data_IF_752417690482
#
_entry.id   IF_752417690482
#
_cell.length_a   1.000
_cell.length_b   1.000
_cell.length_c   1.000
_cell.angle_alpha   90.00
_cell.angle_beta   90.00
_cell.angle_gamma   90.00
#
_symmetry.space_group_name_H-M   'P 1'
#
loop_
_entity.id
_entity.type
_entity.pdbx_description
1 polymer ?
#
# COMPACT_ATOMS: atom_id res chain seq x y z
N UNK A 1 7.64 12.42 -17.56
CA UNK A 1 6.63 11.82 -17.14
C UNK A 1 6.67 11.00 -15.74
N UNK A 2 5.89 11.57 -14.64
CA UNK A 2 6.21 10.40 -13.23
C UNK A 2 5.70 8.74 -13.50
N UNK A 3 5.97 7.90 -13.17
CA UNK A 3 5.89 6.85 -13.00
C UNK A 3 4.19 6.30 -12.64
N UNK A 4 3.00 5.93 -13.26
CA UNK A 4 1.98 5.82 -12.89
C UNK A 4 2.22 4.63 -12.68
N UNK A 5 1.80 3.85 -10.90
CA UNK A 5 1.51 3.15 -10.15
C UNK A 5 0.60 2.55 -9.77
N UNK A 6 -0.11 1.77 -10.26
CA UNK A 6 -1.78 0.91 -9.50
C UNK A 6 -1.68 0.49 -8.59
N UNK A 7 -2.94 0.53 -7.99
CA UNK A 7 -3.14 -0.59 -6.84
C UNK A 7 -2.89 -2.08 -6.84
N UNK A 8 -2.91 -2.60 -8.56
CA UNK A 8 -2.40 -3.95 -8.39
C UNK A 8 -1.08 -4.32 -8.10
N UNK A 9 0.10 -3.07 -8.65
CA UNK A 9 1.42 -2.99 -8.57
C UNK A 9 2.18 -2.52 -7.43
N UNK A 10 1.06 -1.76 -6.67
CA UNK A 10 1.72 -1.46 -5.50
C UNK A 10 1.09 -2.30 -4.42
N UNK A 11 0.18 -3.02 -4.56
CA UNK A 11 0.04 -4.65 -3.59
C UNK A 11 0.82 -5.06 -3.88
N UNK A 12 1.43 -5.58 -4.94
CA UNK A 12 2.22 -6.73 -5.55
C UNK A 12 3.62 -6.61 -4.75
N UNK A 13 4.26 -5.13 -5.06
CA UNK A 13 5.21 -4.85 -3.89
C UNK A 13 5.84 -4.56 -2.66
N UNK A 14 4.30 -4.42 -2.43
CA UNK A 14 4.12 -4.48 -0.93
C UNK A 14 4.42 -6.49 -0.27
N UNK A 15 3.66 -7.14 -1.46
CA UNK A 15 3.54 -8.23 -0.95
C UNK A 15 5.02 -8.55 -0.75
N UNK A 16 5.77 -8.39 -2.15
CA UNK A 16 7.27 -8.88 -2.44
C UNK A 16 7.92 -8.17 -1.11
N UNK A 17 7.46 -7.28 -0.68
CA UNK A 17 8.44 -6.52 0.37
C UNK A 17 7.62 -7.54 2.05
N UNK A 18 7.10 -8.35 2.01
CA UNK A 18 6.54 -8.95 3.26
C UNK A 18 5.59 -8.04 4.11
N UNK A 19 4.89 -7.55 3.14
CA UNK A 19 3.70 -7.40 3.73
C UNK A 19 2.52 -7.66 3.97
N UNK A 20 1.74 -7.74 4.77
CA UNK A 20 0.52 -8.86 5.27
C UNK A 20 -0.55 -7.55 5.66
N UNK A 21 -2.30 -7.49 5.14
CA UNK A 21 -2.89 -7.18 5.38
C UNK A 21 -3.11 -7.09 6.99
N UNK A 22 -3.12 -5.88 7.43
CA UNK A 22 -3.94 -5.77 9.20
C UNK A 22 -4.84 -6.85 9.01
N UNK A 23 -4.82 -7.44 10.48
CA UNK A 23 -6.08 -8.18 10.96
C UNK A 23 -6.86 -6.97 12.21
N UNK A 24 -6.47 -6.00 11.89
CA UNK A 24 -7.40 -5.68 13.14
C UNK A 24 -8.08 -4.07 12.35
N UNK A 25 -7.36 -3.84 11.39
CA UNK A 25 -7.65 -2.86 9.90
C UNK A 25 -8.61 -3.49 9.01
N UNK A 26 -9.00 -4.62 9.27
CA UNK A 26 -10.05 -4.87 8.15
C UNK A 26 -11.85 -5.40 8.20
N UNK A 27 -11.86 -3.59 8.59
CA UNK A 27 -13.23 -3.29 8.13
C UNK A 27 -13.29 -3.86 6.19
N UNK A 28 -14.76 -4.27 5.61
CA UNK A 28 -14.73 -4.54 4.29
C UNK A 28 -14.56 -2.98 3.70
N UNK A 29 -14.21 -2.10 4.00
CA UNK A 29 -14.41 -0.46 3.94
C UNK A 29 -12.98 -0.37 2.38
N UNK A 30 -13.41 0.05 1.32
CA UNK A 30 -12.62 0.61 0.69
C UNK A 30 -10.87 0.22 1.34
N UNK A 31 -10.85 1.47 2.65
CA UNK A 31 -9.62 0.97 2.76
C UNK A 31 -9.14 0.66 4.07
N UNK A 32 -7.82 -0.18 3.21
CA UNK A 32 -6.91 -1.32 3.42
C UNK A 32 -5.60 -0.73 4.54
N UNK A 33 -5.15 -1.28 5.36
CA UNK A 33 -4.12 -1.31 5.92
C UNK A 33 -3.02 -2.48 5.63
N UNK A 34 -2.15 -2.47 5.56
CA UNK A 34 -0.96 -3.48 4.99
C UNK A 34 0.16 -2.66 5.89
N UNK A 35 0.74 -4.18 6.95
CA UNK A 35 1.51 -4.00 7.71
C UNK A 35 2.62 -4.87 7.44
N UNK A 36 4.14 -5.03 8.35
CA UNK A 36 5.13 -5.46 8.14
C UNK A 36 5.07 -6.09 9.36
N UNK A 37 5.66 -7.39 9.47
CA UNK A 37 4.97 -8.30 10.69
C UNK A 37 6.38 -8.59 11.29
N UNK A 38 7.75 -8.49 10.83
CA UNK A 38 8.69 -7.76 11.79
C UNK A 38 9.27 -6.78 11.80
N UNK A 39 8.43 -5.65 11.48
CA UNK A 39 9.07 -3.93 11.43
C UNK A 39 7.04 -3.26 12.14
N UNK A 40 7.12 -3.30 13.38
CA UNK A 40 5.78 -3.08 13.25
C UNK A 40 5.42 -1.10 12.77
N UNK A 41 6.81 -0.46 12.91
CA UNK A 41 6.72 1.31 12.43
C UNK A 41 6.39 1.26 11.11
N UNK A 42 6.70 -0.22 10.25
CA UNK A 42 6.56 0.02 8.64
C UNK A 42 4.86 -0.57 8.12
N UNK A 43 3.83 0.60 7.65
CA UNK A 43 2.96 0.43 7.43
C UNK A 43 2.12 1.22 6.07
N UNK A 44 1.64 0.71 4.96
CA UNK A 44 0.82 1.27 4.03
C UNK A 44 -0.44 1.59 3.92
N UNK A 45 -1.26 2.75 4.31
CA UNK A 45 -2.23 2.69 4.15
C UNK A 45 -2.84 3.15 2.86
N UNK A 46 -3.77 2.03 2.43
CA UNK A 46 -4.03 2.10 1.10
C UNK A 46 -5.58 2.09 0.67
N UNK A 47 -6.42 2.91 -0.25
CA UNK A 47 -7.24 3.18 -0.86
C UNK A 47 -7.72 2.09 -2.08
N UNK A 48 -8.90 1.01 -2.13
CA UNK A 48 -8.95 0.08 -2.46
C UNK A 48 -9.86 -0.03 -3.44
N UNK A 49 -10.49 1.10 -4.24
CA UNK A 49 -12.02 1.23 -5.02
C UNK A 49 -12.01 0.13 -6.26
N UNK A 50 -10.77 0.08 -6.95
CA UNK A 50 -10.75 -0.74 -8.02
C UNK A 50 -8.96 -1.12 -8.21
N UNK A 51 -8.76 -2.49 -8.77
CA UNK A 51 -7.79 -2.95 -8.66
C UNK A 51 -6.45 -1.99 -10.09
N UNK A 52 -7.20 -1.62 -10.71
CA UNK A 52 -6.44 -0.99 -11.99
C UNK A 52 -6.38 0.65 -12.33
N UNK A 53 -6.71 1.15 -10.53
CA UNK A 53 -6.86 2.19 -10.37
C UNK A 53 -5.45 3.09 -10.04
N UNK A 54 -5.29 4.25 -10.76
CA UNK A 54 -3.99 4.58 -11.13
C UNK A 54 -3.43 5.29 -9.25
N UNK A 55 -2.33 5.27 -8.30
CA UNK A 55 -2.45 5.87 -6.95
C UNK A 55 -1.72 7.22 -7.20
N UNK A 56 -2.51 8.42 -7.29
CA UNK A 56 -2.22 9.84 -7.09
C UNK A 56 -1.10 9.66 -6.60
N UNK A 57 0.01 10.71 -7.26
CA UNK A 57 1.81 10.72 -6.65
C UNK A 57 1.52 11.19 -5.22
N UNK A 58 0.89 11.93 -5.10
CA UNK A 58 1.02 12.87 -3.54
C UNK A 58 0.89 10.85 -2.27
N UNK A 59 -0.54 10.24 -2.73
CA UNK A 59 -0.69 9.16 -1.95
C UNK A 59 0.84 7.82 -1.95
N UNK A 60 1.10 8.08 -3.14
CA UNK A 60 2.06 7.23 -3.46
C UNK A 60 3.51 7.37 -2.38
N UNK A 61 3.75 8.82 -2.90
CA UNK A 61 4.77 9.18 -1.96
C UNK A 61 4.88 9.35 -0.10
N UNK A 62 3.49 9.03 0.31
CA UNK A 62 3.19 8.76 1.66
C UNK A 62 3.29 7.98 1.57
N UNK A 63 2.42 6.73 1.08
CA UNK A 63 3.10 4.88 0.97
C UNK A 63 4.47 4.69 0.92
N UNK A 64 5.30 5.32 0.24
CA UNK A 64 7.02 4.64 0.21
C UNK A 64 7.31 5.36 1.36
N UNK A 65 7.42 6.75 1.89
CA UNK A 65 7.45 7.15 3.32
C UNK A 65 7.27 6.07 3.92
N UNK A 66 5.85 5.95 4.39
CA UNK A 66 5.42 5.09 5.86
C UNK A 66 6.09 3.69 5.49
N UNK A 67 5.93 2.75 4.50
CA UNK A 67 6.23 1.55 3.92
C UNK A 67 7.63 1.31 3.68
N UNK A 68 8.92 2.50 3.54
CA UNK A 68 9.65 2.17 2.94
C UNK A 68 9.72 1.16 1.81
N UNK A 69 9.25 1.32 0.73
CA UNK A 69 9.05 0.53 -0.32
C UNK A 69 8.77 1.46 -1.58
N UNK A 70 9.73 1.47 -2.67
CA UNK A 70 9.74 2.37 -4.02
C UNK A 70 8.79 1.55 -4.83
N UNK A 71 8.42 1.95 -5.95
CA UNK A 71 7.13 1.92 -6.58
C UNK A 71 7.47 2.59 -8.00
#
# INVERSE_FOLDING_TARGET
MGKQVTVREMLKALKDAGFIPSPNHGGRGSHQRYIHPKDPTRYADVSIHAQGQVIPKGTLKSIERTSGVEF
#
